data_IF_189864926238
#
_entry.id   IF_189864926238
#
_cell.length_a   1.000
_cell.length_b   1.000
_cell.length_c   1.000
_cell.angle_alpha   90.00
_cell.angle_beta   90.00
_cell.angle_gamma   90.00
#
_symmetry.space_group_name_H-M   'P 1'
#
loop_
_entity.id
_entity.type
_entity.pdbx_description
1 polymer ?
#
# COMPACT_ATOMS: atom_id res chain seq x y z
N UNK A 1 2.05 -16.68 -5.67
CA UNK A 1 1.62 -16.19 -5.32
C UNK A 1 1.89 -15.58 -4.17
N UNK A 2 1.77 -14.46 -4.32
CA UNK A 2 2.18 -14.00 -2.37
C UNK A 2 1.17 -13.74 -2.01
N UNK A 3 1.46 -14.39 -0.67
CA UNK A 3 0.07 -14.61 0.66
C UNK A 3 0.12 -13.63 1.37
N UNK A 4 -0.81 -12.74 1.52
CA UNK A 4 -0.40 -11.74 2.64
C UNK A 4 -0.33 -12.43 4.19
N UNK A 5 0.40 -11.77 4.58
CA UNK A 5 1.17 -12.31 6.14
C UNK A 5 -0.11 -11.24 6.92
N UNK A 6 -1.00 -11.52 7.97
CA UNK A 6 -2.04 -10.74 8.70
C UNK A 6 -1.32 -9.88 9.47
N UNK A 7 -1.00 -8.43 9.77
CA UNK A 7 -0.36 -7.45 10.46
C UNK A 7 -1.25 -7.63 11.78
N UNK A 8 -0.12 -7.51 12.77
CA UNK A 8 -0.72 -7.76 14.26
C UNK A 8 -1.96 -6.28 14.22
N UNK A 9 -2.65 -6.89 15.15
CA UNK A 9 -4.01 -5.31 15.26
C UNK A 9 -3.35 -4.53 16.01
N UNK A 10 -3.60 -3.23 15.41
CA UNK A 10 -2.98 -1.69 16.10
C UNK A 10 -3.41 -1.69 17.24
N UNK A 11 -2.61 -1.87 18.32
CA UNK A 11 -3.67 -1.18 19.81
C UNK A 11 -3.68 0.55 20.18
N UNK A 12 -4.28 1.28 20.81
CA UNK A 12 -4.10 2.20 21.21
C UNK A 12 -3.40 2.92 21.76
N UNK A 13 -2.57 3.85 21.96
CA UNK A 13 -3.46 5.04 20.97
C UNK A 13 -3.25 5.18 19.72
N UNK A 14 -3.32 5.40 18.80
CA UNK A 14 -3.42 5.57 17.70
C UNK A 14 -2.59 6.91 16.87
N UNK A 15 -1.50 7.18 15.96
CA UNK A 15 -0.90 8.52 15.60
C UNK A 15 -2.20 8.88 14.30
N UNK A 16 -1.94 10.21 14.71
CA UNK A 16 -2.61 11.51 14.25
C UNK A 16 -3.70 11.04 13.25
N UNK A 17 -2.82 10.28 12.00
CA UNK A 17 -3.22 10.00 10.75
C UNK A 17 -4.31 8.63 10.78
N UNK A 18 -3.87 8.22 11.33
CA UNK A 18 -4.83 6.56 11.52
C UNK A 18 -6.36 6.94 11.98
N UNK A 19 -7.15 6.12 10.50
CA UNK A 19 -8.68 6.64 10.60
C UNK A 19 -8.74 4.70 10.85
N UNK A 20 -9.57 4.87 11.95
CA UNK A 20 -9.64 3.60 12.29
C UNK A 20 -11.02 2.88 11.45
N UNK A 21 -11.33 3.61 10.25
CA UNK A 21 -12.96 3.60 9.43
C UNK A 21 -12.52 3.16 8.62
N UNK A 22 -11.24 4.29 8.10
CA UNK A 22 -10.48 3.86 6.26
C UNK A 22 -10.63 2.52 5.95
N UNK A 23 -10.58 2.52 5.02
CA UNK A 23 -9.80 1.03 4.49
C UNK A 23 -9.46 0.98 3.40
N UNK A 24 -8.45 0.12 2.94
CA UNK A 24 -8.14 0.28 1.85
C UNK A 24 -8.36 -1.35 0.96
N UNK A 25 -8.57 -1.36 -0.29
CA UNK A 25 -8.74 -2.42 -0.93
C UNK A 25 -7.86 -2.97 -1.21
N UNK A 26 -6.54 -2.21 -1.43
CA UNK A 26 -5.35 -2.78 -1.71
C UNK A 26 -4.86 -3.87 -0.64
N UNK A 27 -5.28 -3.58 0.60
CA UNK A 27 -4.64 -4.33 1.97
C UNK A 27 -6.07 -4.75 2.33
N UNK A 28 -6.72 -5.80 1.45
CA UNK A 28 -7.82 -6.45 1.83
C UNK A 28 -9.19 -6.27 2.79
N UNK A 29 -8.87 -4.91 2.67
CA UNK A 29 -9.80 -4.05 3.47
C UNK A 29 -9.23 -3.80 5.11
N UNK A 30 -8.21 -3.75 5.15
CA UNK A 30 -7.51 -3.71 6.90
C UNK A 30 -7.46 -2.17 7.56
N UNK A 31 -8.13 -1.82 8.62
CA UNK A 31 -8.41 -0.44 8.82
C UNK A 31 -6.82 -0.01 9.25
N UNK A 32 -7.04 1.69 8.57
CA UNK A 32 -6.23 2.69 8.78
C UNK A 32 -5.75 3.49 8.01
N UNK A 33 -4.62 4.06 7.60
CA UNK A 33 -4.44 5.05 6.79
C UNK A 33 -4.90 4.67 5.78
N UNK A 34 -5.64 5.61 4.69
CA UNK A 34 -5.68 5.91 3.23
C UNK A 34 -4.19 5.65 2.90
N UNK A 35 -3.60 4.83 1.42
CA UNK A 35 -2.12 5.13 0.99
C UNK A 35 -1.84 6.44 1.14
N UNK A 36 -1.70 7.20 2.26
CA UNK A 36 -1.39 8.50 2.49
C UNK A 36 -0.44 9.23 1.44
N UNK A 37 -0.82 10.06 1.16
CA UNK A 37 -0.60 10.57 -0.09
C UNK A 37 -0.14 9.08 -1.10
N UNK A 38 -0.99 9.01 -1.89
CA UNK A 38 -0.95 8.40 -3.73
C UNK A 38 0.44 8.84 -3.99
N UNK A 39 0.65 10.43 -3.60
CA UNK A 39 2.14 10.59 -4.16
C UNK A 39 3.43 9.75 -3.58
N UNK A 40 3.35 9.82 -2.03
CA UNK A 40 4.58 8.74 -1.39
C UNK A 40 4.49 7.63 -1.86
N UNK A 41 3.34 6.90 -2.32
CA UNK A 41 3.00 5.35 -2.92
C UNK A 41 3.54 5.58 -4.35
N UNK A 42 3.31 6.41 -5.01
CA UNK A 42 3.78 6.56 -6.22
C UNK A 42 5.54 6.95 -6.65
N UNK A 43 5.61 7.56 -5.98
CA UNK A 43 7.68 7.96 -5.69
C UNK A 43 8.11 6.38 -4.98
N UNK A 44 7.59 6.11 -3.90
CA UNK A 44 8.13 5.14 -3.76
C UNK A 44 8.30 3.85 -4.99
N UNK A 45 6.88 3.32 -5.78
CA UNK A 45 6.75 2.58 -6.54
C UNK A 45 7.78 2.78 -7.72
N UNK A 46 8.41 4.29 -7.97
CA UNK A 46 8.82 4.72 -9.22
C UNK A 46 10.29 4.77 -8.46
N UNK A 47 10.73 4.62 -7.43
CA UNK A 47 11.95 4.63 -6.97
C UNK A 47 12.57 3.19 -6.81
N UNK A 48 11.40 2.46 -7.02
CA UNK A 48 11.95 0.77 -7.36
C UNK A 48 11.93 0.66 -8.65
N UNK A 49 10.85 0.91 -9.53
CA UNK A 49 11.22 1.54 -11.23
C UNK A 49 12.65 1.63 -11.29
N UNK A 50 13.43 2.49 -10.83
CA UNK A 50 13.95 3.46 -11.05
C UNK A 50 15.44 2.90 -10.65
N UNK A 51 15.30 1.80 -9.77
CA UNK A 51 16.27 0.93 -9.11
C UNK A 51 16.45 -0.15 -9.50
N UNK A 52 15.37 -0.40 -10.68
CA UNK A 52 15.63 -2.20 -11.88
C UNK A 52 15.33 -3.01 -10.57
N UNK A 53 14.91 -2.84 -9.22
CA UNK A 53 14.12 -4.02 -8.38
C UNK A 53 12.46 -4.12 -8.63
N UNK A 54 11.51 -3.37 -10.05
CA UNK A 54 10.52 -3.68 -9.85
C UNK A 54 10.36 -3.52 -11.33
N UNK A 55 10.03 -4.43 -11.90
CA UNK A 55 9.33 -4.12 -13.54
C UNK A 55 8.47 -4.50 -14.02
N UNK A 56 7.30 -3.86 -14.79
CA UNK A 56 6.11 -4.48 -15.31
C UNK A 56 6.27 -5.01 -16.82
N UNK A 57 5.59 -5.40 -17.38
CA UNK A 57 5.29 -6.07 -18.32
C UNK A 57 4.31 -5.63 -18.98
N UNK A 58 4.64 -4.67 -20.24
CA UNK A 58 3.75 -4.26 -21.57
C UNK A 58 2.23 -4.97 -21.60
N UNK A 59 1.12 -4.73 -20.97
CA UNK A 59 -0.08 -5.44 -21.30
C UNK A 59 -0.11 -5.81 -23.07
N UNK A 60 -0.53 -6.39 -23.08
CA UNK A 60 -0.91 -6.90 -24.66
C UNK A 60 -2.00 -5.40 -25.22
N UNK A 61 -2.12 -5.17 -26.44
CA UNK A 61 -2.52 -4.34 -26.58
C UNK A 61 -4.31 -4.98 -26.78
N UNK A 62 -5.02 -4.52 -26.09
CA UNK A 62 -6.26 -5.00 -25.84
C UNK A 62 -7.22 -4.61 -27.47
#
# INVERSE_FOLDING_TARGET
MVEPKPLPPKVPPYPLYFDAYARCDYHAGSPGHNIENYWGFKYKVQELIDRKLLSFKDAPDS
#
